data_IF_631746776048
#
_entry.id   IF_631746776048
#
_cell.length_a   1.000
_cell.length_b   1.000
_cell.length_c   1.000
_cell.angle_alpha   90.00
_cell.angle_beta   90.00
_cell.angle_gamma   90.00
#
_symmetry.space_group_name_H-M   'P 1'
#
loop_
_entity.id
_entity.type
_entity.pdbx_description
1 polymer ?
#
# COMPACT_ATOMS: atom_id res chain seq x y z
N UNK A 1 -2.24 4.20 -20.82
CA UNK A 1 -3.32 3.49 -20.84
C UNK A 1 -4.94 4.08 -20.63
N UNK A 2 -5.41 4.18 -21.09
CA UNK A 2 -7.14 4.74 -20.75
C UNK A 2 -7.81 4.34 -19.53
N UNK A 3 -8.54 5.33 -19.27
CA UNK A 3 -9.62 4.69 -18.08
C UNK A 3 -11.03 4.72 -18.18
N UNK A 4 -11.82 3.46 -18.27
CA UNK A 4 -12.66 3.11 -18.72
C UNK A 4 -14.00 3.01 -17.89
N UNK A 5 -14.90 3.13 -17.98
CA UNK A 5 -15.94 3.88 -17.43
C UNK A 5 -17.30 3.03 -18.11
N UNK A 6 -17.41 1.38 -18.54
CA UNK A 6 -18.23 0.81 -18.78
C UNK A 6 -19.81 0.94 -18.10
N UNK A 7 -20.94 2.05 -18.52
CA UNK A 7 -22.12 1.43 -18.50
C UNK A 7 -22.78 0.95 -19.30
N UNK A 8 -22.95 -0.58 -19.27
CA UNK A 8 -23.47 -1.20 -20.50
C UNK A 8 -24.24 -2.79 -20.04
N UNK A 9 -25.33 -3.03 -20.01
CA UNK A 9 -26.00 -4.45 -19.60
C UNK A 9 -25.94 -5.37 -21.03
N UNK A 10 -24.70 -6.10 -20.78
CA UNK A 10 -25.18 -6.81 -21.95
C UNK A 10 -23.94 -8.19 -22.03
N UNK A 11 -24.36 -9.17 -21.63
CA UNK A 11 -23.36 -10.93 -22.15
C UNK A 11 -23.08 -10.86 -23.64
N UNK A 12 -23.57 -9.91 -24.32
CA UNK A 12 -23.93 -10.07 -26.01
C UNK A 12 -22.71 -9.53 -26.95
N UNK A 13 -21.69 -8.79 -26.29
CA UNK A 13 -20.93 -8.18 -27.17
C UNK A 13 -19.59 -9.14 -27.58
N UNK A 14 -19.50 -10.18 -26.94
CA UNK A 14 -18.22 -11.13 -27.36
C UNK A 14 -19.13 -12.37 -28.73
N UNK A 15 -20.36 -12.66 -28.62
CA UNK A 15 -21.42 -13.34 -29.56
C UNK A 15 -21.64 -12.63 -30.52
N UNK A 16 -21.42 -11.08 -30.78
CA UNK A 16 -21.06 -10.65 -32.18
C UNK A 16 -19.50 -10.46 -33.19
N UNK A 17 -18.65 -10.38 -32.16
CA UNK A 17 -17.44 -10.27 -32.31
C UNK A 17 -17.40 -11.91 -34.08
N UNK A 18 -16.30 -11.43 -34.60
CA UNK A 18 -15.96 -12.40 -36.07
C UNK A 18 -14.66 -12.89 -34.88
N UNK A 19 -14.53 -14.42 -35.52
CA UNK A 19 -13.18 -15.31 -34.55
C UNK A 19 -11.92 -14.43 -35.23
N UNK A 20 -11.68 -13.69 -36.23
CA UNK A 20 -10.69 -12.93 -36.31
C UNK A 20 -10.35 -11.54 -35.77
N UNK A 21 -11.55 -11.16 -34.98
CA UNK A 21 -11.39 -10.30 -34.18
C UNK A 21 -11.04 -10.09 -32.54
N UNK A 22 -11.49 -11.66 -32.17
CA UNK A 22 -11.47 -12.12 -30.77
C UNK A 22 -9.59 -12.38 -31.03
N UNK A 23 -9.34 -13.16 -32.39
CA UNK A 23 -7.90 -13.68 -32.06
C UNK A 23 -7.23 -12.64 -32.39
N UNK A 24 -7.10 -11.50 -33.22
CA UNK A 24 -5.85 -10.52 -33.34
C UNK A 24 -6.81 -9.10 -33.16
N UNK A 25 -7.25 -9.08 -32.30
CA UNK A 25 -7.83 -7.68 -32.06
C UNK A 25 -7.34 -6.86 -30.33
N UNK A 26 -6.69 -5.82 -30.09
CA UNK A 26 -6.38 -5.71 -29.17
C UNK A 26 -6.82 -4.27 -28.57
N UNK A 27 -7.79 -3.71 -28.72
CA UNK A 27 -8.60 -3.12 -28.45
C UNK A 27 -10.06 -2.69 -28.27
N UNK A 28 -10.72 -3.41 -27.39
CA UNK A 28 -11.78 -3.60 -26.51
C UNK A 28 -12.87 -2.68 -27.45
N UNK A 29 -12.13 -1.11 -26.80
CA UNK A 29 -13.79 0.01 -27.54
C UNK A 29 -13.46 -0.12 -29.02
N UNK A 30 -12.47 -0.47 -29.94
CA UNK A 30 -12.84 -0.70 -31.53
C UNK A 30 -14.36 -1.66 -31.72
N UNK A 31 -13.88 -3.10 -31.00
CA UNK A 31 -15.11 -4.14 -30.97
C UNK A 31 -16.49 -3.82 -30.18
N UNK A 32 -16.76 -2.63 -29.56
CA UNK A 32 -17.45 -2.17 -28.72
C UNK A 32 -18.11 -1.22 -29.98
N UNK A 33 -17.60 0.11 -30.43
CA UNK A 33 -17.95 0.89 -31.53
C UNK A 33 -18.50 -0.23 -32.68
N UNK A 34 -17.56 -1.08 -33.02
CA UNK A 34 -17.92 -1.98 -34.29
C UNK A 34 -19.14 -2.59 -34.69
N UNK A 35 -19.08 -3.84 -33.62
CA UNK A 35 -20.46 -4.44 -33.05
C UNK A 35 -22.02 -3.95 -32.53
N UNK A 36 -21.36 -2.94 -31.59
CA UNK A 36 -22.86 -2.27 -30.95
C UNK A 36 -22.85 -1.01 -31.28
N UNK A 37 -22.01 -0.36 -31.88
CA UNK A 37 -22.09 1.01 -32.08
C UNK A 37 -22.08 2.23 -31.37
N UNK A 38 -20.88 1.59 -29.91
CA UNK A 38 -20.94 2.47 -28.88
C UNK A 38 -19.82 3.49 -29.13
N UNK A 39 -19.67 4.75 -28.57
CA UNK A 39 -18.94 5.35 -29.15
C UNK A 39 -18.22 5.91 -27.45
N UNK A 40 -17.13 5.28 -27.30
CA UNK A 40 -16.56 5.60 -25.73
C UNK A 40 -16.14 7.01 -25.66
N UNK A 41 -16.37 6.77 -24.70
CA UNK A 41 -15.19 8.51 -24.55
C UNK A 41 -13.95 8.70 -23.77
N UNK A 42 -13.25 8.65 -24.73
CA UNK A 42 -11.87 8.95 -24.40
C UNK A 42 -11.46 10.16 -22.99
N UNK A 43 -10.77 9.69 -21.81
CA UNK A 43 -10.58 10.33 -20.66
C UNK A 43 -9.00 10.35 -20.80
N UNK A 44 -8.28 11.50 -20.34
CA UNK A 44 -6.59 11.36 -20.10
C UNK A 44 -6.72 10.68 -18.57
N UNK A 45 -5.27 9.70 -19.16
CA UNK A 45 -4.83 9.00 -17.83
C UNK A 45 -4.20 9.47 -17.02
N UNK A 46 -3.77 8.77 -15.64
CA UNK A 46 -2.56 9.82 -15.07
C UNK A 46 -1.12 9.01 -15.68
N UNK A 47 -0.18 9.64 -15.67
CA UNK A 47 1.94 9.12 -15.78
C UNK A 47 1.68 7.79 -15.20
N UNK A 48 1.24 7.15 -14.69
CA UNK A 48 1.03 5.58 -13.78
C UNK A 48 0.73 4.74 -14.46
N UNK A 49 -0.57 5.24 -15.03
CA UNK A 49 -1.34 4.32 -16.26
C UNK A 49 -0.31 3.65 -16.91
N UNK A 50 0.74 3.00 -16.90
CA UNK A 50 1.19 2.21 -18.18
C UNK A 50 1.32 0.71 -17.65
N UNK A 51 2.02 -0.34 -19.00
CA UNK A 51 1.85 -1.44 -18.69
C UNK A 51 3.29 -1.30 -18.62
N UNK A 52 3.78 -2.31 -17.19
CA UNK A 52 5.24 -3.48 -17.49
C UNK A 52 5.36 -4.44 -17.60
N UNK A 53 6.09 -3.90 -19.41
CA UNK A 53 6.68 -4.73 -20.48
C UNK A 53 8.08 -5.41 -20.53
N UNK A 54 8.66 -4.18 -20.17
CA UNK A 54 10.73 -4.35 -20.00
C UNK A 54 11.05 -4.72 -18.83
N UNK A 55 11.81 -4.90 -18.78
CA UNK A 55 12.84 -5.26 -17.42
C UNK A 55 13.50 -3.65 -16.80
N UNK A 56 13.19 -2.81 -17.26
CA UNK A 56 13.51 -1.40 -16.64
C UNK A 56 11.92 -0.56 -16.08
N UNK A 57 11.46 -1.49 -16.69
CA UNK A 57 9.43 -1.49 -15.94
C UNK A 57 9.02 -1.75 -15.06
N UNK A 58 9.87 -2.88 -14.51
CA UNK A 58 10.36 -3.66 -13.15
C UNK A 58 11.09 -2.51 -12.12
N UNK A 59 11.99 -2.17 -12.62
CA UNK A 59 12.57 -1.28 -11.73
C UNK A 59 12.09 -0.01 -11.79
N UNK A 60 11.29 0.57 -12.61
CA UNK A 60 10.34 1.44 -12.13
C UNK A 60 9.03 1.25 -11.18
N UNK A 61 8.70 0.27 -11.48
CA UNK A 61 7.29 -0.42 -10.72
C UNK A 61 7.82 -0.50 -9.33
N UNK A 62 8.95 -0.84 -8.88
CA UNK A 62 9.49 -1.71 -7.55
C UNK A 62 9.99 -0.46 -6.97
N UNK A 63 9.93 0.70 -7.95
CA UNK A 63 10.78 2.01 -6.75
C UNK A 63 9.31 2.69 -6.50
N UNK A 64 8.23 2.95 -7.47
CA UNK A 64 6.91 3.49 -7.18
C UNK A 64 6.19 3.12 -6.04
N UNK A 65 6.46 1.82 -5.87
CA UNK A 65 6.03 0.84 -4.35
C UNK A 65 6.92 0.98 -3.59
N UNK A 66 8.06 0.88 -3.21
CA UNK A 66 8.99 1.08 -2.33
C UNK A 66 8.60 2.75 -1.80
N UNK A 67 8.64 3.46 -2.82
CA UNK A 67 8.38 5.15 -2.40
C UNK A 67 7.08 5.07 -1.73
N UNK A 68 5.85 4.39 -1.80
CA UNK A 68 4.31 4.64 -2.03
C UNK A 68 4.23 3.75 -0.26
N UNK A 69 5.03 2.90 -0.06
CA UNK A 69 4.98 1.77 1.09
C UNK A 69 6.12 3.01 2.17
N UNK A 70 6.86 3.59 1.82
CA UNK A 70 7.91 4.36 2.69
C UNK A 70 7.19 5.91 3.19
N UNK A 71 5.68 6.17 2.78
CA UNK A 71 5.19 7.29 3.11
C UNK A 71 5.00 7.25 4.70
N UNK A 72 4.94 6.16 5.09
CA UNK A 72 3.89 5.78 6.61
C UNK A 72 5.30 4.81 7.61
N UNK A 73 5.75 5.89 8.72
CA UNK A 73 6.55 5.26 9.57
C UNK A 73 5.18 5.14 10.92
N UNK A 74 5.70 4.02 11.19
CA UNK A 74 5.05 3.49 13.44
C UNK A 74 6.34 3.90 13.99
N UNK A 75 6.33 4.28 15.59
CA UNK A 75 7.06 4.42 16.12
C UNK A 75 6.56 3.66 17.54
N UNK A 76 6.44 2.27 17.87
CA UNK A 76 6.61 1.91 18.51
C UNK A 76 7.31 1.74 20.59
N UNK A 77 6.05 2.27 20.78
CA UNK A 77 6.96 2.71 22.87
C UNK A 77 6.59 2.02 23.96
N UNK A 78 6.75 1.59 24.89
CA UNK A 78 6.45 0.95 25.73
C UNK A 78 5.20 2.35 26.94
N UNK A 79 4.14 2.03 26.81
CA UNK A 79 3.01 2.55 27.50
C UNK A 79 3.67 3.23 29.12
N UNK A 80 4.86 3.05 29.77
CA UNK A 80 5.35 3.07 31.12
C UNK A 80 5.23 4.44 31.41
N UNK A 81 6.06 5.25 30.48
CA UNK A 81 6.42 6.42 30.95
C UNK A 81 5.89 8.15 30.01
N UNK A 82 6.32 9.13 30.64
CA UNK A 82 5.65 10.77 30.02
C UNK A 82 5.95 11.15 29.09
N UNK A 83 4.93 12.11 28.90
CA UNK A 83 5.45 12.39 27.60
C UNK A 83 6.61 13.27 27.20
N UNK A 84 7.30 12.49 27.94
CA UNK A 84 8.80 12.95 27.99
C UNK A 84 10.00 12.15 27.33
N UNK A 85 9.09 11.68 26.75
CA UNK A 85 9.47 10.15 26.52
C UNK A 85 10.74 10.08 24.88
N UNK A 86 12.30 9.57 24.83
CA UNK A 86 12.69 9.49 23.60
C UNK A 86 11.93 9.12 22.18
N UNK A 87 11.00 8.23 22.31
CA UNK A 87 10.00 8.02 21.16
C UNK A 87 9.31 9.28 20.71
N UNK A 88 8.62 10.25 21.86
CA UNK A 88 8.36 11.85 20.95
C UNK A 88 9.07 12.47 20.83
N UNK A 89 10.30 12.63 21.22
CA UNK A 89 11.13 13.21 20.70
C UNK A 89 11.77 13.15 19.23
N UNK A 90 11.75 11.70 18.90
CA UNK A 90 12.01 10.64 17.70
C UNK A 90 10.81 11.58 16.63
N UNK A 91 9.70 10.62 17.48
CA UNK A 91 8.59 11.48 16.50
C UNK A 91 8.77 12.49 15.72
N UNK A 92 9.04 13.76 16.40
CA UNK A 92 9.20 15.32 16.60
C UNK A 92 10.44 15.08 15.27
N UNK A 93 11.29 14.79 15.55
CA UNK A 93 12.42 14.69 14.60
C UNK A 93 12.14 14.47 13.45
N UNK A 94 11.56 13.12 13.64
CA UNK A 94 11.15 12.73 12.15
C UNK A 94 10.10 13.42 11.02
N UNK A 95 9.23 13.39 12.10
CA UNK A 95 8.41 14.60 11.30
C UNK A 95 9.19 16.07 10.83
N UNK A 96 9.75 16.56 10.95
CA UNK A 96 10.87 17.84 10.93
C UNK A 96 11.69 17.65 10.15
N UNK A 97 11.93 16.25 9.97
CA UNK A 97 13.32 15.86 8.79
C UNK A 97 12.58 14.92 7.36
N UNK A 98 11.45 14.37 7.77
CA UNK A 98 10.92 14.18 7.09
C UNK A 98 9.76 14.51 6.34
N UNK A 99 9.42 15.59 6.27
CA UNK A 99 8.23 16.90 5.60
C UNK A 99 6.97 16.18 5.37
N UNK A 100 7.55 15.14 4.34
CA UNK A 100 6.41 14.87 3.42
C UNK A 100 5.76 12.64 4.01
N UNK A 101 6.80 12.40 4.85
CA UNK A 101 6.60 11.02 5.82
C UNK A 101 5.33 11.27 6.93
N UNK A 102 4.38 10.41 6.86
CA UNK A 102 3.09 10.57 7.96
C UNK A 102 3.69 9.25 8.99
N UNK A 103 4.33 10.03 10.03
CA UNK A 103 4.73 9.47 11.17
C UNK A 103 4.07 9.30 12.52
N UNK A 104 3.44 8.44 13.03
CA UNK A 104 2.80 8.33 14.11
C UNK A 104 3.89 7.50 14.95
N UNK A 105 3.25 7.86 16.61
CA UNK A 105 3.96 6.74 17.58
C UNK A 105 2.57 6.54 17.79
N UNK A 106 2.78 5.12 18.79
CA UNK A 106 1.77 4.18 19.29
C UNK A 106 2.66 3.33 20.58
N UNK A 107 1.56 2.77 21.64
CA UNK A 107 1.87 1.91 22.77
C UNK A 107 1.76 0.53 22.68
N UNK A 108 2.63 0.08 22.75
CA UNK A 108 2.17 -1.53 22.64
C UNK A 108 0.97 -2.30 24.15
N UNK A 109 0.11 -2.33 23.75
CA UNK A 109 -0.87 -2.62 24.67
C UNK A 109 -1.14 -3.96 25.58
N UNK A 110 -0.63 -4.55 26.23
CA UNK A 110 -0.93 -5.75 26.79
C UNK A 110 -2.91 -5.86 26.88
N UNK A 111 -2.73 -7.28 25.62
CA UNK A 111 -4.37 -7.68 25.58
C UNK A 111 -5.24 -8.27 27.08
N UNK A 112 -6.03 -7.08 27.38
CA UNK A 112 -6.99 -7.79 28.32
C UNK A 112 -8.45 -6.95 28.02
N UNK A 113 -8.47 -5.90 27.15
CA UNK A 113 -10.25 -5.59 26.49
C UNK A 113 -10.01 -4.74 25.62
N UNK A 114 -10.43 -5.18 24.60
CA UNK A 114 -10.88 -4.44 22.80
C UNK A 114 -9.74 -4.43 22.10
N UNK A 115 -9.45 -4.77 21.30
CA UNK A 115 -9.05 -4.77 20.22
C UNK A 115 -9.28 -3.08 19.75
N UNK A 116 -7.92 -2.28 19.90
CA UNK A 116 -7.90 -1.61 18.74
C UNK A 116 -6.88 -1.82 18.09
N UNK A 117 -8.04 -2.22 17.02
CA UNK A 117 -7.05 -2.71 15.95
C UNK A 117 -6.27 -1.76 15.45
N UNK A 118 -4.39 -2.01 15.47
CA UNK A 118 -4.18 -1.12 15.31
C UNK A 118 -4.75 -0.71 13.76
N UNK A 119 -4.49 0.52 13.32
CA UNK A 119 -5.00 0.50 11.75
C UNK A 119 -3.79 0.59 10.90
N UNK A 120 -3.30 -0.80 11.16
CA UNK A 120 -1.74 -1.55 10.00
C UNK A 120 -2.11 -1.70 9.04
N UNK A 121 -3.13 -0.94 8.32
CA UNK A 121 -3.79 -1.68 7.18
C UNK A 121 -3.10 -1.01 6.18
N UNK A 122 -2.02 -0.08 6.35
CA UNK A 122 -1.12 -0.02 4.81
C UNK A 122 0.68 0.60 5.43
N UNK A 123 0.71 0.23 6.83
CA UNK A 123 2.05 0.70 7.96
C UNK A 123 2.99 -0.30 7.58
N UNK A 124 4.63 -0.43 6.68
CA UNK A 124 5.33 -1.29 6.68
C UNK A 124 6.51 -1.24 7.31
N UNK A 125 6.69 -0.06 7.89
CA UNK A 125 8.09 0.49 8.55
C UNK A 125 7.69 0.70 10.15
N UNK A 126 8.25 0.36 11.25
CA UNK A 126 8.54 0.54 12.15
C UNK A 126 9.92 0.97 12.99
N UNK A 127 9.95 1.60 13.98
CA UNK A 127 10.96 1.89 14.84
C UNK A 127 10.68 1.47 16.23
N UNK A 128 11.05 0.91 16.73
CA UNK A 128 11.03 0.18 18.35
C UNK A 128 11.76 0.82 19.06
N UNK A 129 11.18 2.03 20.02
CA UNK A 129 11.56 2.54 20.82
C UNK A 129 11.93 1.59 22.57
N UNK A 130 13.59 1.54 22.62
CA UNK A 130 13.42 0.80 24.22
C UNK A 130 14.66 1.53 24.69
N UNK A 131 14.34 1.80 26.07
CA UNK A 131 15.29 2.92 27.30
C UNK A 131 15.52 2.39 28.71
N UNK A 132 14.83 1.18 28.78
CA UNK A 132 14.42 0.68 29.79
C UNK A 132 15.66 -0.42 29.46
N UNK A 133 15.31 -1.41 29.12
CA UNK A 133 15.72 -2.59 29.67
C UNK A 133 16.66 -2.93 27.94
N UNK A 134 18.27 -3.56 28.29
CA UNK A 134 19.05 -4.02 27.36
C UNK A 134 17.96 -4.87 26.48
N UNK A 135 17.35 -5.43 26.90
CA UNK A 135 16.31 -6.66 26.31
C UNK A 135 15.79 -6.88 25.10
N UNK A 136 15.54 -7.15 23.83
CA UNK A 136 14.50 -6.51 22.99
C UNK A 136 12.85 -7.16 23.19
N UNK A 137 12.57 -7.34 24.60
CA UNK A 137 11.02 -7.50 25.13
C UNK A 137 10.11 -6.94 24.03
N UNK A 138 10.21 -5.65 23.59
CA UNK A 138 9.36 -4.71 22.98
C UNK A 138 9.22 -5.08 21.43
N UNK A 139 10.51 -5.16 20.81
CA UNK A 139 10.34 -5.72 19.74
C UNK A 139 10.17 -7.08 19.51
N UNK A 140 10.73 -8.02 20.41
CA UNK A 140 9.58 -9.16 19.97
C UNK A 140 8.10 -9.15 20.28
N UNK A 141 7.27 -8.86 21.40
CA UNK A 141 6.27 -8.37 21.29
C UNK A 141 5.59 -7.93 19.97
N UNK A 142 6.22 -6.66 19.20
CA UNK A 142 5.81 -6.50 17.80
C UNK A 142 6.23 -7.25 17.00
N UNK A 143 7.45 -8.37 16.99
CA UNK A 143 7.56 -9.24 15.73
C UNK A 143 6.34 -10.23 15.85
N UNK A 144 5.59 -10.55 17.24
CA UNK A 144 5.06 -11.60 17.80
C UNK A 144 3.58 -11.14 17.20
N UNK A 145 2.60 -9.84 17.59
CA UNK A 145 2.01 -9.18 16.72
C UNK A 145 1.94 -8.73 15.21
N UNK A 146 3.01 -8.84 14.29
CA UNK A 146 3.58 -8.64 12.93
C UNK A 146 3.26 -10.06 12.09
N UNK A 147 3.74 -11.20 13.16
CA UNK A 147 3.85 -12.65 12.36
C UNK A 147 1.93 -13.25 12.53
N UNK A 148 1.49 -12.70 13.92
CA UNK A 148 -0.04 -12.99 13.44
C UNK A 148 -1.02 -12.15 12.55
N UNK A 149 -0.32 -10.69 12.07
CA UNK A 149 -1.21 -10.29 11.32
C UNK A 149 -0.40 -10.52 9.82
N UNK A 150 -1.44 -10.93 8.59
CA UNK A 150 -0.54 -10.95 7.68
C UNK A 150 -0.52 -10.06 6.56
N UNK A 151 0.56 -9.10 7.08
CA UNK A 151 1.32 -8.00 6.58
C UNK A 151 1.97 -8.57 5.86
N UNK A 152 3.28 -9.13 6.19
CA UNK A 152 4.45 -10.12 5.60
C UNK A 152 3.98 -10.92 4.15
N UNK A 153 2.47 -10.77 3.82
CA UNK A 153 2.35 -11.13 2.63
C UNK A 153 2.18 -10.53 1.43
N UNK A 154 2.00 -9.35 1.79
CA UNK A 154 1.62 -8.37 0.80
C UNK A 154 3.02 -7.89 0.64
N UNK A 155 3.51 -7.07 1.54
CA UNK A 155 4.90 -6.34 1.61
C UNK A 155 6.22 -7.13 2.50
N UNK A 156 7.13 -6.48 2.61
CA UNK A 156 8.48 -6.85 3.27
C UNK A 156 8.18 -5.89 4.02
N UNK A 157 8.13 -6.16 5.29
CA UNK A 157 8.01 -5.18 6.49
C UNK A 157 9.55 -4.84 7.31
N UNK A 158 10.09 -3.72 7.27
CA UNK A 158 11.09 -3.00 7.88
C UNK A 158 10.92 -2.76 9.55
N UNK A 159 11.97 -3.29 10.40
CA UNK A 159 12.03 -3.15 11.98
C UNK A 159 13.08 -2.30 12.42
N UNK A 160 13.19 -1.47 12.58
CA UNK A 160 14.61 -0.69 13.46
C UNK A 160 13.72 -0.76 15.12
N UNK A 161 15.34 -1.41 15.42
CA UNK A 161 15.43 -1.14 16.99
C UNK A 161 16.30 -0.57 17.48
#
# INVERSE_FOLDING_TARGET
LVNFEFFSPSHSITHQCSDYDLEFGTECLQLALKYCHIKAKLVEGSPDLWKVTYKRDLYAAESIIKERLSQEICIVMDTKENKEHIGHLLEEVLKTELNHIHVRSQSLYNAGSDIQHINLEQCYNFICVNVKEPDFQETQKLMSMLEESNFSILYSIVVVS
#
